data_IF_379060299718
#
_entry.id   IF_379060299718
#
_cell.length_a   1.000
_cell.length_b   1.000
_cell.length_c   1.000
_cell.angle_alpha   90.00
_cell.angle_beta   90.00
_cell.angle_gamma   90.00
#
_symmetry.space_group_name_H-M   'P 1'
#
loop_
_entity.id
_entity.type
_entity.pdbx_description
1 polymer ?
#
# COMPACT_ATOMS: atom_id res chain seq x y z
N UNK A 1 -19.78 -12.25 9.59
CA UNK A 1 -18.99 -11.50 9.54
C UNK A 1 -18.80 -10.47 8.34
N UNK A 2 -18.95 -9.17 9.27
CA UNK A 2 -19.16 -8.25 7.80
C UNK A 2 -18.45 -8.16 6.60
N UNK A 3 -18.66 -8.52 5.45
CA UNK A 3 -18.08 -8.63 3.98
C UNK A 3 -17.52 -7.01 3.72
N UNK A 4 -17.03 -5.71 4.57
CA UNK A 4 -16.80 -5.14 4.23
C UNK A 4 -15.58 -4.63 3.46
N UNK A 5 -15.20 -3.66 2.71
CA UNK A 5 -14.30 -3.09 1.75
C UNK A 5 -12.80 -3.86 2.10
N UNK A 6 -12.57 -3.59 3.59
CA UNK A 6 -11.13 -3.42 4.02
C UNK A 6 -10.53 -5.65 3.94
N UNK A 7 -12.00 -6.07 4.26
CA UNK A 7 -11.60 -7.61 3.85
C UNK A 7 -11.20 -7.83 2.88
N UNK A 8 -12.24 -7.39 1.58
CA UNK A 8 -12.20 -8.05 0.57
C UNK A 8 -10.34 -7.32 -0.44
N UNK A 9 -10.32 -6.31 -0.08
CA UNK A 9 -9.32 -5.57 -0.24
C UNK A 9 -7.74 -6.55 -0.03
N UNK A 10 -7.84 -7.14 1.48
CA UNK A 10 -6.73 -8.35 1.79
C UNK A 10 -7.11 -9.42 0.74
N UNK A 11 -8.22 -9.85 0.62
CA UNK A 11 -8.45 -10.91 0.11
C UNK A 11 -7.97 -11.01 -1.60
N UNK A 12 -8.18 -9.98 -2.06
CA UNK A 12 -7.68 -9.26 -3.46
C UNK A 12 -6.44 -9.13 -2.90
N UNK A 13 -5.55 -8.85 -2.61
CA UNK A 13 -4.36 -8.84 -2.33
C UNK A 13 -3.43 -9.90 -2.13
N UNK A 14 -3.52 -10.83 -1.37
CA UNK A 14 -3.60 -12.18 -1.04
C UNK A 14 -3.58 -12.94 -2.05
N UNK A 15 -4.39 -12.99 -2.75
CA UNK A 15 -4.90 -13.68 -3.91
C UNK A 15 -3.95 -13.13 -4.95
N UNK A 16 -3.24 -11.71 -4.87
CA UNK A 16 -2.93 -11.35 -6.22
C UNK A 16 -1.37 -11.68 -6.45
N UNK A 17 -0.75 -11.66 -4.73
CA UNK A 17 0.55 -12.12 -4.40
C UNK A 17 0.35 -13.60 -4.53
N UNK A 18 -0.31 -14.47 -4.46
CA UNK A 18 0.02 -15.93 -4.63
C UNK A 18 -0.11 -16.38 -5.91
N UNK A 19 -0.77 -16.30 -6.01
CA UNK A 19 -1.37 -16.35 -8.01
C UNK A 19 -0.54 -16.01 -8.98
N UNK A 20 -0.08 -14.97 -8.82
CA UNK A 20 0.70 -14.15 -9.43
C UNK A 20 -0.25 -13.15 -10.86
N UNK A 21 -0.98 -13.47 -10.80
CA UNK A 21 -2.14 -13.57 -11.82
C UNK A 21 -2.16 -11.60 -11.58
N UNK A 22 -3.10 -11.45 -12.97
CA UNK A 22 -3.45 -9.78 -12.76
C UNK A 22 -4.40 -9.01 -11.37
N UNK A 23 -4.46 -8.10 -11.04
CA UNK A 23 -5.02 -7.60 -10.20
C UNK A 23 -6.84 -7.80 -10.57
N UNK A 24 -7.12 -7.30 -11.54
CA UNK A 24 -8.63 -7.75 -12.35
C UNK A 24 -9.07 -9.05 -12.35
N UNK A 25 -8.25 -9.88 -12.70
CA UNK A 25 -8.62 -11.56 -12.50
C UNK A 25 -8.70 -11.59 -10.58
N UNK A 26 -7.62 -11.38 -9.84
CA UNK A 26 -8.26 -11.38 -9.00
C UNK A 26 -9.13 -11.08 -8.12
N UNK A 27 -9.41 -9.50 -8.26
CA UNK A 27 -10.76 -9.01 -8.29
C UNK A 27 -12.20 -9.61 -8.50
N UNK A 28 -11.92 -9.81 -9.90
CA UNK A 28 -13.23 -10.79 -10.10
C UNK A 28 -13.56 -11.67 -9.23
N UNK A 29 -12.78 -12.51 -9.50
CA UNK A 29 -12.87 -14.00 -8.40
C UNK A 29 -13.21 -13.53 -6.97
N UNK A 30 -12.67 -12.43 -6.25
CA UNK A 30 -12.91 -12.70 -5.15
C UNK A 30 -14.67 -11.91 -5.06
N UNK A 31 -14.81 -10.85 -5.69
CA UNK A 31 -16.13 -10.38 -6.10
C UNK A 31 -17.24 -11.00 -6.66
N UNK A 32 -17.08 -12.28 -7.17
CA UNK A 32 -17.82 -13.75 -7.83
C UNK A 32 -18.28 -14.40 -6.46
N UNK A 33 -16.94 -14.41 -5.32
CA UNK A 33 -17.18 -15.46 -4.02
C UNK A 33 -17.94 -15.02 -3.29
N UNK A 34 -17.97 -13.62 -2.83
CA UNK A 34 -18.60 -12.99 -1.76
C UNK A 34 -19.33 -11.65 -2.08
N UNK A 35 -19.80 -11.76 -3.58
CA UNK A 35 -20.72 -10.91 -4.17
C UNK A 35 -21.37 -9.69 -3.09
N UNK A 36 -19.75 -8.74 -2.97
CA UNK A 36 -20.25 -7.31 -2.11
C UNK A 36 -20.98 -6.65 -2.67
N UNK A 37 -21.69 -5.85 -1.56
CA UNK A 37 -22.88 -4.45 -2.19
C UNK A 37 -21.60 -3.39 -2.22
N UNK A 38 -22.40 -2.85 -3.72
CA UNK A 38 -21.85 -1.58 -4.71
C UNK A 38 -20.34 -0.36 -3.81
N UNK A 39 -20.93 -0.78 -2.94
CA UNK A 39 -20.57 0.77 -2.39
C UNK A 39 -18.98 0.17 -1.57
N UNK A 40 -19.19 -1.55 -1.10
CA UNK A 40 -17.55 -2.20 -0.19
C UNK A 40 -16.85 -2.39 -1.94
N UNK A 41 -17.67 -2.90 -2.63
CA UNK A 41 -16.67 -3.23 -3.93
C UNK A 41 -15.93 -2.09 -5.05
N UNK A 42 -16.49 -0.99 -4.92
CA UNK A 42 -16.08 0.25 -4.95
C UNK A 42 -15.08 0.75 -4.27
N UNK A 43 -14.85 0.93 -2.98
CA UNK A 43 -13.87 1.04 -2.14
C UNK A 43 -12.95 0.13 -1.93
N UNK A 44 -13.19 -1.20 -2.12
CA UNK A 44 -12.56 -2.37 -2.37
C UNK A 44 -11.31 -2.33 -3.70
N UNK A 45 -11.73 -1.34 -4.67
CA UNK A 45 -10.99 -1.52 -5.88
C UNK A 45 -10.23 0.02 -5.83
N UNK A 46 -10.59 0.49 -5.65
CA UNK A 46 -9.43 2.29 -4.61
C UNK A 46 -8.45 1.64 -3.92
N UNK A 47 -9.06 0.79 -2.91
CA UNK A 47 -7.65 0.58 -1.75
C UNK A 47 -7.04 -0.52 -2.64
N UNK A 48 -7.00 -1.75 -3.33
CA UNK A 48 -6.34 -2.16 -4.04
C UNK A 48 -5.67 -1.61 -5.25
N UNK A 49 -5.88 -0.70 -5.68
CA UNK A 49 -5.43 0.16 -6.90
C UNK A 49 -4.10 0.88 -6.18
N UNK A 50 -4.60 1.69 -5.14
CA UNK A 50 -3.55 2.61 -4.55
C UNK A 50 -2.17 1.79 -3.85
N UNK A 51 -2.96 0.80 -2.86
CA UNK A 51 -2.06 -0.27 -2.33
C UNK A 51 -0.85 -0.99 -3.06
N UNK A 52 -1.23 -1.19 -4.39
CA UNK A 52 -0.28 -1.95 -5.46
C UNK A 52 0.12 -0.59 -5.91
N UNK A 53 -0.09 0.22 -6.00
CA UNK A 53 0.92 1.57 -6.88
C UNK A 53 1.53 2.19 -6.02
N UNK A 54 1.35 2.19 -4.24
CA UNK A 54 2.67 2.23 -3.36
C UNK A 54 2.85 1.47 -2.49
N UNK A 55 3.23 0.01 -3.24
CA UNK A 55 3.71 -0.96 -2.34
C UNK A 55 5.17 -1.27 -2.35
N UNK A 56 5.90 -0.50 -2.88
CA UNK A 56 7.41 -0.49 -3.01
C UNK A 56 7.74 0.57 -1.32
N UNK A 57 6.68 1.85 -1.04
CA UNK A 57 6.63 2.69 -0.34
C UNK A 57 6.15 1.84 0.47
N UNK A 58 5.18 1.66 1.09
CA UNK A 58 4.31 0.98 1.93
C UNK A 58 5.14 -0.48 2.81
N UNK A 59 5.94 -0.76 1.92
CA UNK A 59 6.45 -1.69 2.17
C UNK A 59 7.69 -1.44 3.26
N UNK A 60 8.63 -0.21 2.84
CA UNK A 60 9.44 0.20 3.36
C UNK A 60 8.80 0.97 4.97
N UNK A 61 7.98 1.53 4.76
CA UNK A 61 7.70 1.95 5.76
C UNK A 61 6.93 0.92 6.97
N UNK A 62 6.57 -0.25 6.52
CA UNK A 62 6.07 -1.36 7.52
C UNK A 62 7.36 -1.75 7.87
N UNK A 63 8.27 -1.91 7.21
CA UNK A 63 9.63 -2.54 7.54
C UNK A 63 10.06 -1.67 8.87
N UNK A 64 10.39 -0.13 8.67
CA UNK A 64 10.63 0.73 9.56
C UNK A 64 9.95 0.69 10.61
N UNK A 65 8.62 0.97 11.08
CA UNK A 65 7.73 1.39 11.99
C UNK A 65 7.75 -0.15 12.86
N UNK A 66 7.85 -1.35 11.86
CA UNK A 66 7.93 -2.66 12.72
C UNK A 66 9.25 -3.20 13.31
N UNK A 67 10.31 -3.15 12.73
CA UNK A 67 11.67 -3.60 12.62
C UNK A 67 11.82 -4.81 12.61
N UNK A 68 10.84 -4.88 11.22
CA UNK A 68 11.13 -6.78 10.72
C UNK A 68 10.89 -6.79 9.29
N UNK A 69 11.44 -7.27 8.84
CA UNK A 69 11.79 -7.58 7.19
C UNK A 69 10.35 -7.98 7.10
N UNK A 70 9.85 -7.43 5.50
CA UNK A 70 9.33 -8.06 4.24
C UNK A 70 8.71 -9.39 4.59
N UNK A 71 10.24 -9.90 4.16
CA UNK A 71 9.94 -11.69 3.87
C UNK A 71 9.83 -12.49 5.41
N UNK A 72 9.95 -11.90 6.62
CA UNK A 72 9.13 -12.31 7.38
C UNK A 72 7.86 -12.22 8.01
N UNK A 73 7.33 -11.38 7.20
CA UNK A 73 5.92 -11.28 8.19
C UNK A 73 5.18 -12.26 7.08
N UNK A 74 3.77 -12.62 7.64
CA UNK A 74 3.06 -13.36 7.26
C UNK A 74 2.28 -12.68 5.63
N UNK A 75 2.01 -13.40 4.76
CA UNK A 75 1.42 -12.87 3.54
C UNK A 75 -0.12 -11.91 3.91
N UNK A 76 -1.03 -12.72 4.35
CA UNK A 76 -2.05 -11.99 5.05
C UNK A 76 -1.82 -11.07 6.09
N UNK A 77 -0.96 -11.39 6.77
CA UNK A 77 -0.28 -9.88 7.85
C UNK A 77 -0.07 -8.57 6.97
N UNK A 78 0.71 -9.04 5.90
CA UNK A 78 1.52 -7.96 5.68
C UNK A 78 0.51 -7.02 4.93
N UNK A 79 -0.86 -7.85 3.96
CA UNK A 79 -1.89 -7.00 3.43
C UNK A 79 -3.07 -6.21 4.04
N UNK A 80 -2.92 -6.61 5.31
CA UNK A 80 -3.13 -6.08 6.50
C UNK A 80 -2.92 -4.63 6.89
N UNK A 81 -1.45 -5.15 7.09
CA UNK A 81 -0.77 -3.61 7.16
C UNK A 81 -0.72 -2.89 6.26
N UNK A 82 -0.57 -3.27 5.00
CA UNK A 82 -0.34 -2.17 4.03
C UNK A 82 -2.00 -2.03 3.80
N UNK A 83 -3.11 -1.74 3.82
CA UNK A 83 -4.00 -1.57 4.07
C UNK A 83 -4.03 -0.57 5.54
N UNK A 84 -3.46 -1.20 6.13
CA UNK A 84 -3.77 0.01 7.54
C UNK A 84 -2.81 1.36 7.37
N UNK A 85 -1.44 1.08 6.96
CA UNK A 85 -0.62 2.13 6.57
C UNK A 85 -0.99 3.03 5.38
N UNK A 86 -1.60 2.96 4.26
CA UNK A 86 -2.56 2.94 3.45
C UNK A 86 -3.56 4.47 3.89
N UNK A 87 -4.58 3.63 4.74
CA UNK A 87 -5.70 4.52 5.67
C UNK A 87 -5.21 5.32 6.32
N UNK A 88 -3.74 5.10 7.18
CA UNK A 88 -3.35 6.29 8.22
C UNK A 88 -3.12 7.22 7.79
N UNK A 89 -1.79 7.28 6.91
CA UNK A 89 -1.02 8.08 5.61
C UNK A 89 -2.06 8.90 5.13
N UNK A 90 -2.38 8.16 3.89
CA UNK A 90 -3.16 8.90 2.52
C UNK A 90 -4.79 9.12 2.62
N UNK A 91 -5.31 8.18 3.41
CA UNK A 91 -7.23 8.59 3.82
C UNK A 91 -7.41 9.34 4.76
N UNK A 92 -7.29 10.61 4.57
CA UNK A 92 -7.75 11.28 5.60
C UNK A 92 -9.76 11.72 5.85
N UNK A 93 -10.47 11.04 5.39
CA UNK A 93 -11.34 10.77 5.81
C UNK A 93 -12.05 9.50 6.50
N UNK A 94 -10.99 8.67 6.89
CA UNK A 94 -10.91 7.82 7.98
C UNK A 94 -10.59 8.21 9.50
N UNK A 95 -10.91 8.42 10.48
CA UNK A 95 -10.30 8.66 11.99
C UNK A 95 -9.05 7.46 12.09
N UNK A 96 -8.24 7.89 12.73
CA UNK A 96 -6.91 6.80 13.24
C UNK A 96 -7.63 5.69 13.97
N UNK A 97 -8.59 5.86 14.77
CA UNK A 97 -8.83 5.13 15.57
C UNK A 97 -9.74 4.10 15.37
N UNK A 98 -10.78 4.55 14.13
CA UNK A 98 -11.56 3.69 13.25
C UNK A 98 -10.91 2.64 12.45
N UNK A 99 -9.96 3.09 12.31
CA UNK A 99 -8.80 2.71 11.18
C UNK A 99 -8.32 1.47 11.83
N UNK A 100 -7.35 1.55 12.90
CA UNK A 100 -6.63 0.43 13.89
C UNK A 100 -7.78 -0.32 14.56
N UNK A 101 -8.56 -0.15 14.95
CA UNK A 101 -10.14 -1.19 15.68
C UNK A 101 -10.36 -1.67 15.08
N UNK A 102 -10.69 -1.34 13.57
CA UNK A 102 -11.13 -2.13 12.38
C UNK A 102 -10.66 -3.19 11.91
N UNK A 103 -8.99 -2.72 11.90
CA UNK A 103 -7.79 -3.70 10.99
C UNK A 103 -7.59 -4.61 12.09
N UNK A 104 -7.50 -4.33 13.72
CA UNK A 104 -7.14 -5.07 14.87
C UNK A 104 -8.12 -6.47 14.71
N UNK A 105 -9.14 -6.22 14.43
CA UNK A 105 -10.68 -6.76 14.76
C UNK A 105 -10.37 -7.88 13.38
N UNK A 106 -10.12 -7.33 12.05
CA UNK A 106 -9.97 -8.19 10.96
C UNK A 106 -8.50 -9.71 11.38
N UNK A 107 -7.86 -8.53 11.59
CA UNK A 107 -6.58 -9.61 11.73
C UNK A 107 -6.91 -10.78 12.62
N UNK A 108 -7.86 -10.01 13.71
CA UNK A 108 -8.00 -11.41 15.17
C UNK A 108 -9.10 -12.79 14.26
N UNK A 109 -9.53 -12.12 13.43
CA UNK A 109 -10.50 -12.74 12.62
C UNK A 109 -10.41 -13.71 11.58
N UNK A 110 -8.85 -12.79 10.65
CA UNK A 110 -8.46 -13.76 9.71
C UNK A 110 -7.06 -14.74 9.86
N UNK A 111 -6.70 -14.05 10.81
CA UNK A 111 -5.02 -14.84 11.43
C UNK A 111 -5.30 -15.35 13.06
N UNK A 112 -4.94 -14.63 13.65
CA UNK A 112 -5.09 -15.07 15.09
C UNK A 112 -4.78 -13.85 16.07
N UNK A 113 -5.25 -14.16 17.66
CA UNK A 113 -5.12 -13.15 18.41
C UNK A 113 -3.60 -12.58 18.74
N UNK A 114 -2.71 -13.24 18.47
CA UNK A 114 -0.87 -12.92 18.38
C UNK A 114 -1.01 -11.70 17.03
N UNK A 115 -1.39 -12.18 15.94
CA UNK A 115 -0.95 -11.28 15.06
C UNK A 115 -1.95 -10.01 15.52
N UNK A 116 -3.11 -9.76 15.95
CA UNK A 116 -4.01 -9.11 15.85
C UNK A 116 -3.32 -7.66 16.69
N UNK A 117 -2.54 -8.26 18.28
CA UNK A 117 -1.68 -7.53 19.23
C UNK A 117 -0.45 -7.10 18.39
N UNK A 118 0.05 -7.65 17.57
CA UNK A 118 1.49 -6.85 16.56
C UNK A 118 0.87 -6.08 15.78
N UNK A 119 -0.52 -6.34 15.00
CA UNK A 119 -1.05 -5.24 13.83
C UNK A 119 -1.47 -3.69 14.69
N UNK A 120 -2.15 -4.11 15.90
CA UNK A 120 -2.31 -3.13 16.84
C UNK A 120 -0.99 -2.05 17.50
N UNK A 121 0.08 -2.86 17.82
CA UNK A 121 1.23 -2.62 18.01
C UNK A 121 2.21 -1.64 17.04
N UNK A 122 1.89 -2.14 15.83
CA UNK A 122 2.36 -1.59 14.53
C UNK A 122 1.97 -0.20 13.97
N UNK A 123 0.63 -0.31 13.73
CA UNK A 123 -0.48 0.83 14.01
C UNK A 123 -0.13 1.91 14.29
N UNK A 124 -0.20 1.51 16.09
CA UNK A 124 0.02 2.78 17.04
C UNK A 124 1.35 3.59 16.89
N UNK A 125 2.15 2.47 16.61
CA UNK A 125 3.67 3.13 16.64
C UNK A 125 3.65 4.26 14.70
N UNK A 126 2.72 3.63 13.76
CA UNK A 126 2.85 4.25 13.03
C UNK A 126 2.43 5.62 12.86
N UNK A 127 1.38 5.69 13.94
CA UNK A 127 0.77 7.34 14.25
C UNK A 127 1.24 7.99 15.14
N UNK A 128 1.98 7.51 15.96
CA UNK A 128 3.02 8.41 16.92
C UNK A 128 4.24 8.30 15.72
N UNK A 129 4.88 7.92 14.44
CA UNK A 129 5.57 8.77 13.80
C UNK A 129 5.67 9.53 13.61
N UNK A 130 4.05 9.53 12.60
CA UNK A 130 3.53 10.48 11.73
C UNK A 130 3.13 11.61 13.04
N UNK A 131 3.10 11.60 13.92
CA UNK A 131 2.32 13.02 14.79
C UNK A 131 3.85 13.32 14.85
N UNK A 132 4.80 12.55 15.48
CA UNK A 132 5.69 13.42 15.85
C UNK A 132 6.64 14.23 15.12
N UNK A 133 6.35 13.78 13.51
CA UNK A 133 7.48 14.10 12.34
C UNK A 133 6.55 14.11 11.01
N UNK A 134 6.23 15.02 10.77
CA UNK A 134 5.11 15.05 9.63
C UNK A 134 5.99 14.59 8.11
N UNK A 135 7.02 14.88 7.90
CA UNK A 135 8.15 14.60 7.21
C UNK A 135 8.53 13.57 7.15
N UNK A 136 8.73 12.58 8.42
CA UNK A 136 9.33 11.67 8.89
C UNK A 136 9.64 10.39 7.59
N UNK A 137 8.22 10.42 6.17
CA UNK A 137 7.95 9.26 5.36
C UNK A 137 9.40 9.77 4.33
N UNK A 138 9.83 10.96 4.12
CA UNK A 138 10.89 11.50 3.29
C UNK A 138 12.60 10.97 3.63
N UNK A 139 12.33 11.04 5.55
CA UNK A 139 13.45 10.64 5.56
C UNK A 139 13.83 9.42 5.51
N UNK A 140 12.99 8.26 5.51
CA UNK A 140 13.20 6.68 4.72
C UNK A 140 14.09 6.37 3.71
N UNK A 141 15.02 5.98 3.92
CA UNK A 141 15.69 5.28 3.04
C UNK A 141 15.11 4.87 1.81
N UNK A 142 15.11 5.30 0.69
CA UNK A 142 14.39 5.01 -1.14
C UNK A 142 15.10 3.80 -1.15
N UNK A 143 14.77 2.35 -0.49
CA UNK A 143 15.30 1.55 -0.63
C UNK A 143 15.73 1.64 -2.09
N UNK A 144 16.69 0.87 -2.28
CA UNK A 144 17.18 0.38 -3.21
C UNK A 144 16.17 -1.19 -3.83
N UNK A 145 15.09 -0.85 -3.64
CA UNK A 145 14.09 -2.09 -4.43
C UNK A 145 14.82 -2.71 -5.88
N UNK A 146 15.33 -3.87 -5.73
CA UNK A 146 15.86 -4.53 -6.56
C UNK A 146 14.19 -4.66 -7.58
N UNK A 147 14.01 -3.47 -8.35
CA UNK A 147 13.31 -3.81 -9.94
C UNK A 147 13.49 -5.19 -10.18
N UNK A 148 12.60 -6.06 -10.44
CA UNK A 148 13.07 -7.11 -11.63
C UNK A 148 13.34 -6.25 -12.57
N UNK A 149 14.56 -6.83 -12.98
CA UNK A 149 15.05 -5.94 -14.60
C UNK A 149 14.55 -6.99 -15.77
N UNK A 150 13.37 -7.03 -15.50
CA UNK A 150 12.74 -8.14 -16.51
C UNK A 150 11.81 -7.40 -17.74
N UNK A 151 11.31 -6.09 -17.78
CA UNK A 151 10.40 -5.34 -18.23
C UNK A 151 11.08 -4.02 -18.72
N UNK A 152 11.94 -3.60 -19.38
CA UNK A 152 12.67 -2.26 -19.98
C UNK A 152 14.13 -2.80 -20.92
N UNK A 153 14.03 -3.85 -20.84
CA UNK A 153 15.24 -4.35 -22.03
C UNK A 153 14.90 -3.35 -23.07
N UNK A 154 14.26 -2.54 -23.66
CA UNK A 154 13.75 -2.07 -25.26
C UNK A 154 13.46 -0.98 -26.01
N UNK A 155 13.90 0.01 -24.62
CA UNK A 155 14.25 1.29 -24.79
C UNK A 155 14.74 2.49 -23.77
N UNK A 156 15.83 2.67 -24.60
CA UNK A 156 16.78 3.49 -24.18
C UNK A 156 18.26 3.03 -23.41
N UNK A 157 19.26 3.37 -24.71
CA UNK A 157 20.34 3.44 -24.18
C UNK A 157 20.60 4.95 -23.90
N UNK A 158 20.96 5.81 -22.83
CA UNK A 158 21.37 7.33 -22.62
C UNK A 158 20.83 7.68 -21.38
N UNK A 159 21.45 7.24 -20.51
CA UNK A 159 21.12 8.06 -18.92
C UNK A 159 22.28 7.95 -17.94
N UNK A 160 23.12 8.30 -18.79
CA UNK A 160 24.41 8.40 -17.00
C UNK A 160 24.91 10.15 -17.56
N UNK A 161 24.87 10.55 -16.57
CA UNK A 161 25.22 12.30 -16.43
C UNK A 161 24.08 13.19 -16.28
N UNK A 162 23.57 13.48 -15.07
CA UNK A 162 23.84 14.33 -15.21
C UNK A 162 22.91 14.76 -13.17
N UNK A 163 23.39 15.10 -12.51
CA UNK A 163 23.28 15.69 -11.12
C UNK A 163 22.66 16.78 -11.70
N UNK A 164 20.93 16.76 -11.35
CA UNK A 164 20.52 18.01 -11.07
C UNK A 164 19.52 18.38 -10.46
N UNK A 165 19.75 19.67 -9.44
CA UNK A 165 18.73 19.86 -8.36
C UNK A 165 17.08 20.12 -8.68
N UNK A 166 16.83 19.84 -7.62
CA UNK A 166 15.64 20.10 -7.21
C UNK A 166 14.31 21.35 -7.66
N UNK A 167 15.23 22.39 -8.41
CA UNK A 167 14.37 23.29 -9.27
C UNK A 167 13.77 23.27 -10.73
N UNK A 168 14.29 22.67 -11.58
CA UNK A 168 13.65 22.44 -12.78
C UNK A 168 13.07 21.28 -12.97
N UNK A 169 11.87 20.38 -12.48
CA UNK A 169 11.09 19.77 -12.57
C UNK A 169 9.67 20.08 -12.68
N UNK A 170 9.60 21.33 -11.95
CA UNK A 170 8.09 22.30 -11.78
C UNK A 170 8.18 23.06 -13.09
N UNK A 171 9.16 23.33 -13.71
CA UNK A 171 8.91 24.28 -15.20
C UNK A 171 8.64 23.36 -16.22
N UNK A 172 8.87 22.54 -16.27
CA UNK A 172 8.86 21.35 -17.32
C UNK A 172 7.23 20.57 -17.33
N UNK A 173 6.62 20.52 -16.36
CA UNK A 173 5.39 20.51 -16.52
C UNK A 173 4.14 21.19 -16.96
N UNK A 174 4.52 22.39 -16.99
CA UNK A 174 3.93 23.73 -16.97
C UNK A 174 4.16 24.03 -18.24
N UNK A 175 4.86 23.68 -19.17
CA UNK A 175 5.35 23.76 -20.91
C UNK A 175 4.27 22.84 -21.45
N UNK A 176 3.87 21.44 -21.14
CA UNK A 176 3.43 20.13 -21.44
C UNK A 176 1.66 19.88 -21.52
N UNK A 177 1.61 21.53 -20.33
CA UNK A 177 -0.20 21.23 -20.07
C UNK A 177 -0.50 22.43 -21.17
N UNK A 178 -0.19 23.16 -21.62
CA UNK A 178 0.10 24.64 -23.07
C UNK A 178 0.09 24.28 -24.53
N UNK A 179 0.24 22.91 -24.61
CA UNK A 179 0.47 23.01 -25.67
C UNK A 179 -0.61 21.93 -26.68
N UNK A 180 -1.49 22.14 -27.06
CA UNK A 180 -2.26 21.51 -27.88
C UNK A 180 -3.13 22.76 -28.61
N UNK A 181 -3.42 22.37 -29.58
CA UNK A 181 -3.77 23.53 -30.51
C UNK A 181 -5.81 23.22 -30.85
#
# INVERSE_FOLDING_TARGET
>A
MKQDARFLSVKILNRFEKKNEQLVMSRNQVFSSFKPESIDKSRAMVLTNEIIRLRDRLDVMIEYVSGRKINRLDSSLLSILRVGFYEIIYDESIPDYAAVDSLVNLTKTVLSRKASKLTNAVLRNLIRYRDKDSNWVLHLPLCSVSRPTSFLSGLFPMAHLLSWSHRVFHMWLWLWLFRLP
#
